data_IF_055718221569
#
_entry.id   IF_055718221569
#
_cell.length_a   1.000
_cell.length_b   1.000
_cell.length_c   1.000
_cell.angle_alpha   90.00
_cell.angle_beta   90.00
_cell.angle_gamma   90.00
#
_symmetry.space_group_name_H-M   'P 1'
#
loop_
_entity.id
_entity.type
_entity.pdbx_description
1 polymer ?
#
# COMPACT_ATOMS: atom_id res chain seq x y z
N UNK A 1 0.75 -23.16 2.44
CA UNK A 1 0.34 -22.08 3.29
C UNK A 1 -1.25 -22.35 3.70
N UNK A 2 -1.64 -22.33 4.83
CA UNK A 2 -2.75 -22.04 5.54
C UNK A 2 -3.56 -21.47 4.73
N UNK A 3 -5.05 -21.54 3.88
CA UNK A 3 -5.81 -20.38 3.10
C UNK A 3 -5.96 -18.99 3.88
N UNK A 4 -5.82 -18.30 3.34
CA UNK A 4 -6.40 -16.26 3.80
C UNK A 4 -7.16 -16.83 4.44
N UNK A 5 -7.79 -16.04 5.50
CA UNK A 5 -9.14 -15.48 5.86
C UNK A 5 -9.71 -14.76 5.43
N UNK A 6 -11.31 -14.27 5.17
CA UNK A 6 -11.94 -13.51 4.21
C UNK A 6 -11.43 -12.17 4.42
N UNK A 7 -11.03 -11.72 5.67
CA UNK A 7 -9.97 -10.70 5.59
C UNK A 7 -8.90 -10.43 5.17
N UNK A 8 -8.31 -11.23 5.19
CA UNK A 8 -6.87 -11.44 5.13
C UNK A 8 -6.96 -11.29 3.16
N UNK A 9 -7.91 -11.76 2.59
CA UNK A 9 -8.08 -11.42 1.31
C UNK A 9 -8.04 -10.46 0.65
N UNK A 10 -9.69 -9.92 1.26
CA UNK A 10 -9.91 -8.22 1.38
C UNK A 10 -9.01 -7.42 1.41
N UNK A 11 -7.56 -7.26 2.55
CA UNK A 11 -6.75 -6.47 3.21
C UNK A 11 -5.65 -6.68 1.61
N UNK A 12 -5.64 -8.10 1.21
CA UNK A 12 -4.65 -7.96 0.37
C UNK A 12 -5.28 -7.69 -1.28
N UNK A 13 -6.71 -7.31 -1.45
CA UNK A 13 -7.27 -7.39 -2.79
C UNK A 13 -7.03 -5.46 -2.94
N UNK A 14 -7.17 -5.26 -1.36
CA UNK A 14 -7.01 -3.20 -1.35
C UNK A 14 -5.99 -3.14 -1.54
N UNK A 15 -4.93 -3.61 -1.40
CA UNK A 15 -3.82 -3.52 -1.65
C UNK A 15 -3.43 -3.19 -3.33
N UNK A 16 -3.56 -4.57 -3.77
CA UNK A 16 -3.35 -4.47 -5.06
C UNK A 16 -4.02 -3.68 -5.95
N UNK A 17 -5.56 -2.92 -5.59
CA UNK A 17 -5.71 -2.06 -6.25
C UNK A 17 -5.01 -0.81 -6.25
N UNK A 18 -4.91 -0.73 -4.50
CA UNK A 18 -3.97 0.85 -4.43
C UNK A 18 -2.18 0.73 -4.90
N UNK A 19 -2.09 -0.60 -5.48
CA UNK A 19 -1.04 -0.49 -6.43
C UNK A 19 -1.15 -0.09 -7.61
N UNK A 20 -2.24 -0.83 -8.48
CA UNK A 20 -2.92 -0.49 -9.39
C UNK A 20 -3.14 1.33 -10.02
N UNK A 21 -3.87 1.74 -8.95
CA UNK A 21 -4.13 3.04 -9.06
C UNK A 21 -2.06 3.59 -8.78
N UNK A 22 -1.50 3.43 -8.43
CA UNK A 22 -0.61 4.18 -8.13
C UNK A 22 0.51 3.86 -9.30
N UNK A 23 0.14 2.64 -10.38
CA UNK A 23 0.64 2.54 -11.72
C UNK A 23 0.45 2.95 -12.64
N UNK A 24 -1.31 3.46 -12.86
CA UNK A 24 -1.87 4.63 -13.63
C UNK A 24 -1.43 6.40 -13.74
N UNK A 25 -0.87 6.19 -12.77
CA UNK A 25 -0.56 7.94 -12.79
C UNK A 25 0.38 8.04 -13.04
N UNK A 26 1.10 9.63 -13.33
CA UNK A 26 1.61 9.75 -14.22
C UNK A 26 2.83 9.40 -14.37
N UNK A 27 3.67 8.41 -15.12
CA UNK A 27 5.29 8.01 -15.11
C UNK A 27 6.11 8.77 -13.96
N UNK A 28 6.42 10.18 -13.68
CA UNK A 28 7.39 11.14 -12.97
C UNK A 28 6.51 10.73 -11.07
N UNK A 29 5.00 10.19 -11.11
CA UNK A 29 4.84 10.48 -9.95
C UNK A 29 4.52 9.21 -9.41
N UNK A 30 4.81 7.94 -9.95
CA UNK A 30 4.29 6.45 -9.84
C UNK A 30 5.08 6.06 -8.68
N UNK A 31 6.47 6.89 -8.65
CA UNK A 31 7.59 5.93 -7.86
C UNK A 31 6.70 6.33 -6.21
N UNK A 32 6.44 7.91 -6.27
CA UNK A 32 6.06 8.27 -4.68
C UNK A 32 5.02 7.72 -4.74
N UNK A 33 3.81 7.64 -5.15
CA UNK A 33 2.77 6.51 -5.11
C UNK A 33 2.86 5.43 -4.68
N UNK A 34 3.82 4.75 -5.50
CA UNK A 34 4.11 3.22 -4.93
C UNK A 34 4.53 3.18 -3.81
N UNK A 35 5.79 4.11 -3.46
CA UNK A 35 6.13 4.76 -2.01
C UNK A 35 5.29 4.30 -0.79
N UNK A 36 4.36 5.83 -1.19
CA UNK A 36 3.21 6.21 -0.22
C UNK A 36 2.38 4.71 0.16
N UNK A 37 1.87 3.91 -1.26
CA UNK A 37 1.23 3.16 -0.31
C UNK A 37 1.90 2.24 -0.31
N UNK A 38 3.05 1.49 -0.21
CA UNK A 38 3.28 0.45 0.09
C UNK A 38 4.16 1.46 1.89
N UNK A 39 4.31 2.03 2.13
CA UNK A 39 4.83 2.52 3.38
C UNK A 39 3.54 2.50 4.34
N UNK A 40 2.41 3.08 3.83
CA UNK A 40 1.03 3.09 4.66
C UNK A 40 0.83 1.83 4.86
N UNK A 41 0.72 1.29 3.83
CA UNK A 41 0.11 -0.23 4.41
C UNK A 41 1.10 -1.23 5.40
N UNK A 42 2.33 -0.85 5.40
CA UNK A 42 3.24 -1.96 6.25
C UNK A 42 2.79 -1.33 7.34
N UNK A 43 3.13 0.02 7.62
CA UNK A 43 2.91 1.24 9.31
C UNK A 43 1.58 0.80 9.58
N UNK A 44 0.34 0.41 8.80
CA UNK A 44 -1.34 0.53 9.70
C UNK A 44 -0.99 -1.06 9.67
N UNK A 45 -0.74 -1.66 8.60
CA UNK A 45 -0.09 -3.12 9.50
C UNK A 45 0.49 -3.43 11.05
N UNK A 46 1.30 -2.98 10.85
CA UNK A 46 2.36 -3.06 12.54
C UNK A 46 1.65 -2.09 13.30
N UNK A 47 0.36 -0.94 13.49
CA UNK A 47 -0.29 -0.99 14.30
C UNK A 47 -0.97 -1.44 14.86
N UNK A 48 -1.46 -2.75 13.96
CA UNK A 48 -2.36 -3.53 14.94
C UNK A 48 -2.30 -5.16 15.03
N UNK A 49 -2.91 -5.62 16.03
CA UNK A 49 -2.60 -6.84 15.79
C UNK A 49 -3.45 -7.73 15.19
N UNK A 50 -3.33 -8.81 14.69
CA UNK A 50 -3.80 -9.86 13.85
C UNK A 50 -5.22 -10.17 14.19
N UNK A 51 -5.68 -10.35 15.13
CA UNK A 51 -6.69 -10.74 16.29
C UNK A 51 -7.31 -9.22 16.41
N UNK A 52 -7.32 -8.39 16.38
CA UNK A 52 -8.10 -7.29 16.44
C UNK A 52 -8.98 -6.87 15.28
N UNK A 53 -9.89 -7.89 14.91
CA UNK A 53 -10.75 -7.77 13.71
C UNK A 53 -11.55 -6.45 13.52
N UNK A 54 -11.79 -5.85 14.57
CA UNK A 54 -12.54 -4.31 14.33
C UNK A 54 -12.05 -3.30 14.68
N UNK A 55 -10.36 -3.01 14.78
CA UNK A 55 -9.75 -2.19 14.26
C UNK A 55 -9.37 -2.84 12.33
N UNK A 56 -9.06 -3.91 11.99
CA UNK A 56 -8.71 -4.45 10.66
C UNK A 56 -9.84 -3.28 9.44
N UNK A 57 -10.97 -3.65 10.66
CA UNK A 57 -12.36 -3.50 9.36
C UNK A 57 -12.41 -1.80 9.31
N UNK A 58 -11.95 -1.27 10.38
CA UNK A 58 -12.00 0.16 10.58
C UNK A 58 -10.89 0.85 9.77
N UNK A 59 -9.92 -0.11 9.40
CA UNK A 59 -8.69 1.23 8.85
C UNK A 59 -9.10 0.32 7.26
N UNK A 60 -9.91 -0.64 6.89
CA UNK A 60 -10.21 -1.32 5.60
C UNK A 60 -11.05 -0.09 5.19
N UNK A 61 -12.20 -0.27 5.78
CA UNK A 61 -12.99 1.01 5.60
C UNK A 61 -12.52 2.44 5.22
N UNK A 62 -11.73 3.08 5.46
CA UNK A 62 -11.02 4.27 5.85
C UNK A 62 -10.20 4.08 4.57
N UNK A 63 -9.02 3.20 4.46
CA UNK A 63 -8.55 2.88 3.05
C UNK A 63 -9.36 2.80 1.68
N UNK A 64 -10.28 2.32 1.79
CA UNK A 64 -11.40 2.06 0.61
C UNK A 64 -11.36 3.68 0.13
N UNK A 65 -12.48 4.21 1.40
CA UNK A 65 -12.86 5.76 1.01
C UNK A 65 -11.40 6.54 0.54
N UNK A 66 -10.02 6.54 1.20
CA UNK A 66 -8.61 7.22 0.38
C UNK A 66 -8.60 6.74 -0.96
N UNK A 67 -8.60 5.41 -1.30
CA UNK A 67 -8.37 5.24 -2.21
C UNK A 67 -9.36 5.47 -3.81
N UNK A 68 -10.80 5.90 -3.27
CA UNK A 68 -11.79 5.96 -3.90
C UNK A 68 -11.38 7.37 -4.14
N UNK A 69 -11.03 8.34 -3.69
CA UNK A 69 -10.33 9.77 -3.87
C UNK A 69 -8.95 9.70 -4.52
N UNK A 70 -8.57 8.60 -4.20
CA UNK A 70 -6.94 9.17 -4.92
C UNK A 70 -6.96 8.55 -6.40
N UNK A 71 -8.22 7.74 -6.70
CA UNK A 71 -8.53 7.19 -8.34
C UNK A 71 -8.84 8.39 -8.91
N UNK A 72 -9.60 9.36 -8.54
CA UNK A 72 -9.98 10.74 -9.34
C UNK A 72 -8.81 11.44 -9.71
N UNK A 73 -9.15 11.47 -10.98
CA UNK A 73 -8.19 12.28 -12.36
C UNK A 73 -7.96 13.06 -12.49
N UNK A 74 -8.41 14.21 -11.00
CA UNK A 74 -7.77 15.57 -10.22
C UNK A 74 -6.63 14.85 -9.23
N UNK A 75 -6.88 14.31 -8.39
CA UNK A 75 -5.64 13.94 -7.61
C UNK A 75 -4.68 13.15 -8.91
N UNK A 76 -3.68 14.17 -9.03
CA UNK A 76 -2.26 13.69 -9.37
C UNK A 76 -0.99 13.48 -8.96
N UNK A 77 -0.87 14.18 -7.90
CA UNK A 77 0.45 13.69 -6.43
C UNK A 77 0.10 13.52 -5.14
N UNK A 78 1.20 12.88 -4.77
CA UNK A 78 1.16 12.83 -3.68
C UNK A 78 2.23 13.05 -2.72
N UNK A 79 2.15 13.04 -1.16
CA UNK A 79 3.64 13.80 -0.41
C UNK A 79 4.22 12.36 -0.13
N UNK A 80 5.23 12.37 0.27
CA UNK A 80 6.70 11.85 0.14
C UNK A 80 7.02 11.89 0.92
N UNK A 81 7.63 11.89 2.25
CA UNK A 81 8.46 12.33 3.08
C UNK A 81 9.77 11.69 2.75
N UNK A 82 11.23 12.16 3.12
CA UNK A 82 12.40 12.15 3.17
C UNK A 82 12.34 10.46 3.70
N UNK A 83 11.85 10.30 5.36
CA UNK A 83 11.61 8.90 5.81
C UNK A 83 11.01 7.98 4.97
N UNK A 84 9.78 8.10 4.11
CA UNK A 84 9.37 7.04 3.54
C UNK A 84 10.31 6.41 2.66
N UNK A 85 10.87 7.53 1.80
CA UNK A 85 11.86 7.40 1.03
C UNK A 85 13.17 6.64 1.32
N UNK A 86 13.48 6.96 2.00
CA UNK A 86 14.27 5.91 2.75
C UNK A 86 14.59 4.52 3.28
N UNK A 87 13.21 4.22 3.80
CA UNK A 87 12.09 3.04 3.91
C UNK A 87 12.04 2.23 2.65
N UNK A 88 11.58 2.80 1.44
CA UNK A 88 11.09 2.18 0.54
C UNK A 88 12.66 1.47 -0.11
N UNK A 89 14.03 2.33 -0.14
CA UNK A 89 15.01 2.22 -0.71
C UNK A 89 15.68 1.24 0.05
N UNK A 90 15.51 1.34 1.21
CA UNK A 90 15.83 0.42 2.50
C UNK A 90 15.43 -1.22 2.40
N UNK A 91 13.79 -0.99 1.96
CA UNK A 91 13.46 -2.31 1.37
C UNK A 91 13.61 -2.94 0.02
N UNK A 92 14.23 -2.09 -1.20
CA UNK A 92 14.24 -2.66 -2.24
C UNK A 92 15.75 -3.35 -2.08
N UNK A 93 16.52 -2.93 -1.33
CA UNK A 93 18.21 -3.22 -1.03
C UNK A 93 17.79 -5.02 -0.38
N UNK A 94 17.16 -4.86 0.54
CA UNK A 94 16.42 -6.20 1.51
C UNK A 94 15.84 -7.01 0.40
N UNK A 95 14.81 -6.56 0.05
CA UNK A 95 14.86 -7.42 -1.35
C UNK A 95 16.00 -7.56 -2.63
N UNK A 96 16.60 -8.76 -2.94
CA UNK A 96 17.33 -8.57 -4.06
C UNK A 96 16.08 -9.28 -4.90
N UNK A 97 16.34 -8.46 -6.40
CA UNK A 97 15.68 -8.90 -7.32
C UNK A 97 15.95 -10.20 -7.12
N UNK A 98 15.50 -11.20 -7.24
CA UNK A 98 15.75 -12.35 -7.77
C UNK A 98 16.11 -12.39 -9.41
N UNK A 99 17.28 -12.46 -9.95
CA UNK A 99 18.18 -12.43 -11.22
C UNK A 99 17.53 -13.31 -12.17
N UNK A 100 16.54 -14.19 -12.17
CA UNK A 100 15.96 -15.15 -12.86
C UNK A 100 14.22 -14.60 -13.09
N UNK A 101 14.41 -13.31 -14.64
CA UNK A 101 12.82 -13.57 -15.36
C UNK A 101 13.37 -13.09 -16.56
#
# INVERSE_FOLDING_TARGET
MPPMSGLQREVSALYRRALRMAARKDPAKRADWSTFVRYTFRTRAESVGPRDVGAIEYLMRQGRKQLELYEEESVRNCSVTSEMRAWDDAQRRRSPKDPQR
#
